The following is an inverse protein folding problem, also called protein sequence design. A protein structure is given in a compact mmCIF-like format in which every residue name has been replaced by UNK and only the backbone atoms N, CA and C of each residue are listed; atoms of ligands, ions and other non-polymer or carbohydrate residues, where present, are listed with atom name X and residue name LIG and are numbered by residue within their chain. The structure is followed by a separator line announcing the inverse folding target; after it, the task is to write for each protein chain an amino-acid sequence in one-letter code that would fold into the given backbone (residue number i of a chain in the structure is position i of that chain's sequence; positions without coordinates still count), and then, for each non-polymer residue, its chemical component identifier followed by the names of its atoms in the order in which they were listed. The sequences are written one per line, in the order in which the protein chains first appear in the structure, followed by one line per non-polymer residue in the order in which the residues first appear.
data_IF_348415050198
#
_entry.id   IF_348415050198
#
_cell.length_a   1.000
_cell.length_b   1.000
_cell.length_c   1.000
_cell.angle_alpha   90.00
_cell.angle_beta   90.00
_cell.angle_gamma   90.00
#
_symmetry.space_group_name_H-M   'P 1'
#
loop_
_entity.id
_entity.type
_entity.pdbx_description
1 polymer ?
#
# COMPACT_ATOMS: atom_id res chain seq x y z
N UNK A 1 -17.77 -8.86 -5.60
CA UNK A 1 -17.55 -9.87 -5.60
C UNK A 1 -16.30 -9.74 -5.14
N UNK A 2 -16.33 -10.98 -3.71
CA UNK A 2 -15.01 -11.03 -2.76
C UNK A 2 -14.23 -12.44 -3.47
N UNK A 3 -12.73 -11.97 -3.60
CA UNK A 3 -12.12 -12.41 -4.25
C UNK A 3 -10.78 -12.27 -3.17
N UNK A 4 -10.13 -13.56 -3.19
CA UNK A 4 -8.75 -13.84 -2.85
C UNK A 4 -7.55 -12.54 -3.36
N UNK A 5 -6.81 -12.25 -2.70
CA UNK A 5 -5.79 -11.13 -3.13
C UNK A 5 -4.50 -11.76 -3.55
N UNK A 6 -4.69 -11.46 -4.95
CA UNK A 6 -3.29 -12.32 -5.84
C UNK A 6 -1.96 -11.28 -6.21
N UNK A 7 -2.20 -10.25 -5.84
CA UNK A 7 -1.23 -8.93 -6.17
C UNK A 7 -0.92 -8.67 -4.80
N UNK A 8 0.20 -7.79 -4.45
CA UNK A 8 0.72 -6.98 -3.35
C UNK A 8 1.68 -5.77 -4.16
N UNK A 9 1.35 -4.89 -3.17
CA UNK A 9 2.06 -3.64 -4.06
C UNK A 9 2.83 -3.21 -2.34
N UNK A 10 4.17 -3.48 -2.81
CA UNK A 10 5.30 -3.76 -1.33
C UNK A 10 5.88 -2.36 -1.64
N UNK A 11 5.97 -1.11 -0.63
CA UNK A 11 6.34 0.06 -0.74
C UNK A 11 7.68 -0.51 0.71
N UNK A 12 8.71 -0.04 -0.02
CA UNK A 12 9.98 -0.28 0.75
C UNK A 12 10.43 1.37 1.06
N UNK A 13 9.72 2.41 0.73
CA UNK A 13 10.53 3.70 1.56
C UNK A 13 8.92 4.43 1.75
N UNK A 14 9.35 5.37 2.37
CA UNK A 14 8.42 6.88 2.10
C UNK A 14 8.32 7.23 0.94
N UNK A 15 9.47 7.65 0.13
CA UNK A 15 9.36 8.06 -1.24
C UNK A 15 8.42 6.98 -2.17
N UNK A 16 8.49 5.78 -2.03
CA UNK A 16 7.81 5.09 -3.06
C UNK A 16 6.42 5.35 -2.46
N UNK A 17 6.23 5.70 -1.27
CA UNK A 17 4.38 5.56 -0.83
C UNK A 17 3.88 6.99 -1.67
N UNK A 18 4.86 8.05 -1.43
CA UNK A 18 4.41 8.59 -1.85
C UNK A 18 4.12 9.23 -3.63
N UNK A 19 4.76 8.11 -4.36
CA UNK A 19 4.92 7.92 -5.27
C UNK A 19 4.00 7.47 -6.01
N UNK A 20 3.24 6.25 -5.16
CA UNK A 20 2.24 5.46 -5.02
C UNK A 20 0.72 6.57 -4.93
N UNK A 21 1.00 7.47 -3.84
CA UNK A 21 -0.05 8.46 -3.55
C UNK A 21 -0.03 8.90 -4.85
N UNK A 22 0.86 9.73 -5.37
CA UNK A 22 0.46 10.83 -6.85
C UNK A 22 -0.08 9.96 -7.50
N UNK A 23 0.49 8.31 -7.70
CA UNK A 23 -0.02 7.93 -9.20
C UNK A 23 -1.45 7.76 -8.81
N UNK A 24 -1.86 7.25 -7.94
CA UNK A 24 -3.01 7.09 -7.74
C UNK A 24 -4.49 8.05 -7.49
N UNK A 25 -3.42 9.60 -7.37
CA UNK A 25 -4.30 10.72 -7.22
C UNK A 25 -4.99 10.58 -5.42
N UNK A 26 -3.68 10.27 -4.56
CA UNK A 26 -4.52 9.47 -3.50
C UNK A 26 -4.10 10.71 -2.24
N UNK A 27 -4.33 10.73 -1.41
CA UNK A 27 -3.88 11.86 -0.11
C UNK A 27 -3.04 11.01 1.04
N UNK A 28 -3.92 10.56 1.35
CA UNK A 28 -3.30 9.72 2.54
C UNK A 28 -2.91 7.92 2.26
N UNK A 29 -1.68 7.30 2.62
CA UNK A 29 -1.87 6.01 2.65
C UNK A 29 -2.98 5.13 3.02
N UNK A 30 -4.09 5.35 3.90
CA UNK A 30 -5.55 5.02 4.08
C UNK A 30 -6.13 5.00 3.01
N UNK A 31 -6.29 6.15 2.28
CA UNK A 31 -6.74 6.04 0.78
C UNK A 31 -6.45 5.35 -0.45
N UNK A 32 -4.92 5.44 -0.10
CA UNK A 32 -3.94 4.47 -1.30
C UNK A 32 -4.89 2.96 -1.30
N UNK A 33 -4.44 2.56 0.43
CA UNK A 33 -4.84 1.30 0.96
C UNK A 33 -6.12 0.63 0.20
N UNK A 34 -7.26 2.06 0.89
CA UNK A 34 -8.62 1.32 0.64
C UNK A 34 -8.88 1.55 -0.92
N UNK A 35 -8.07 2.13 -1.66
CA UNK A 35 -8.70 2.41 -3.44
C UNK A 35 -7.98 0.96 -3.74
N UNK A 36 -6.69 0.78 -3.56
CA UNK A 36 -6.12 -0.33 -3.82
C UNK A 36 -7.14 -1.78 -3.87
N UNK A 37 -7.53 -1.85 -2.20
CA UNK A 37 -8.23 -3.40 -1.77
C UNK A 37 -9.61 -3.48 -2.78
N UNK A 38 -10.46 -2.02 -2.62
CA UNK A 38 -11.81 -2.41 -3.08
C UNK A 38 -11.59 -2.32 -4.60
N UNK A 39 -10.76 -1.37 -5.62
CA UNK A 39 -10.93 -1.30 -6.90
C UNK A 39 -10.07 -1.95 -7.60
N UNK A 40 -8.80 -2.56 -6.91
CA UNK A 40 -8.06 -3.29 -7.52
C UNK A 40 -8.01 -4.39 -7.32
N UNK A 41 -8.65 -4.83 -5.96
CA UNK A 41 -7.74 -6.19 -5.52
C UNK A 41 -6.96 -6.44 -5.15
N UNK A 42 -5.90 -5.34 -5.35
CA UNK A 42 -4.34 -5.03 -4.52
C UNK A 42 -4.19 -4.81 -3.09
N UNK A 43 -3.49 -5.66 -2.21
CA UNK A 43 -3.06 -5.63 -0.81
C UNK A 43 -1.77 -4.44 -0.63
N UNK A 44 -1.78 -3.26 0.33
CA UNK A 44 -0.49 -2.88 0.03
C UNK A 44 0.00 -2.70 1.36
N UNK A 45 1.47 -3.41 0.88
CA UNK A 45 2.52 -3.80 1.96
C UNK A 45 3.20 -2.75 2.37
N UNK A 46 3.58 -2.11 3.23
CA UNK A 46 4.25 -1.03 4.08
C UNK A 46 5.66 -2.08 4.52
N UNK A 47 6.54 -2.30 3.94
CA UNK A 47 7.54 -3.60 4.35
C UNK A 47 8.50 -2.20 5.15
N UNK A 48 8.60 -1.09 5.19
CA UNK A 48 9.66 -0.72 5.81
C UNK A 48 8.72 0.04 7.12
N UNK A 49 7.94 0.22 7.18
CA UNK A 49 7.20 0.01 8.80
C UNK A 49 7.19 -1.21 9.62
N UNK A 50 7.25 -2.08 8.80
CA UNK A 50 7.28 -3.58 9.47
C UNK A 50 9.25 -3.55 9.76
N UNK A 51 9.77 -3.09 9.04
CA UNK A 51 11.11 -3.02 9.46
C UNK A 51 11.32 -2.31 11.30
N UNK A 52 10.81 -1.50 11.05
CA UNK A 52 11.14 -0.25 11.70
C UNK A 52 10.20 -1.37 13.31
N UNK A 53 9.25 -1.46 13.02
CA UNK A 53 8.74 -2.11 14.61
C UNK A 53 9.39 -3.37 14.68
N UNK A 54 10.03 -3.93 13.46
CA UNK A 54 11.38 -5.51 14.57
C UNK A 54 11.87 -4.67 14.37
N UNK A 55 12.62 -3.64 14.75
CA UNK A 55 13.98 -2.95 15.47
C UNK A 55 14.10 -3.02 16.66
N UNK A 56 13.96 -3.76 17.55
CA UNK A 56 13.45 -3.35 18.73
C UNK A 56 15.01 -4.02 19.50
#
# INVERSE_FOLDING_TARGET
MAKYIEDEVHIESPMDLEAELCKYNCKTEKELDELLWYDYGVALMLDYKDKEENNI
#
